data_IF_494581250369
#
_entry.id   IF_494581250369
#
_cell.length_a   1.000
_cell.length_b   1.000
_cell.length_c   1.000
_cell.angle_alpha   90.00
_cell.angle_beta   90.00
_cell.angle_gamma   90.00
#
_symmetry.space_group_name_H-M   'P 1'
#
loop_
_entity.id
_entity.type
_entity.pdbx_description
1 polymer ?
#
# COMPACT_ATOMS: atom_id res chain seq x y z
N UNK A 1 55.82 -48.98 -1.11
CA UNK A 1 56.58 -47.68 0.11
C UNK A 1 56.44 -48.35 1.28
N UNK A 2 57.04 -47.77 2.45
CA UNK A 2 56.69 -48.46 3.58
C UNK A 2 55.32 -47.77 4.12
N UNK A 3 54.42 -48.88 5.01
CA UNK A 3 53.01 -48.84 5.44
C UNK A 3 53.02 -47.09 6.04
N UNK A 4 53.78 -46.76 7.05
CA UNK A 4 54.22 -45.24 7.12
C UNK A 4 53.98 -44.01 6.42
N UNK A 5 54.36 -44.12 5.43
CA UNK A 5 54.19 -42.97 4.51
C UNK A 5 52.55 -43.21 3.96
N UNK A 6 52.15 -44.11 3.55
CA UNK A 6 50.91 -44.25 3.23
C UNK A 6 50.16 -43.68 3.80
N UNK A 7 50.32 -43.93 5.49
CA UNK A 7 49.43 -43.03 6.30
C UNK A 7 49.32 -41.84 6.15
N UNK A 8 50.88 -41.51 6.55
CA UNK A 8 50.92 -39.93 6.29
C UNK A 8 50.05 -39.21 5.32
N UNK A 9 50.12 -39.79 4.02
CA UNK A 9 49.66 -39.11 2.95
C UNK A 9 48.20 -39.44 2.59
N UNK A 10 47.40 -40.47 3.38
CA UNK A 10 46.31 -40.18 3.47
C UNK A 10 45.53 -39.26 4.77
N UNK A 11 46.23 -39.32 5.32
CA UNK A 11 45.61 -38.00 6.23
C UNK A 11 46.02 -36.24 5.68
N UNK A 12 46.95 -36.44 5.10
CA UNK A 12 47.02 -34.63 4.41
C UNK A 12 45.99 -35.08 3.59
N UNK A 13 45.67 -35.95 2.38
CA UNK A 13 44.81 -35.83 1.82
C UNK A 13 43.28 -35.56 2.31
N UNK A 14 42.81 -36.36 3.71
CA UNK A 14 41.90 -36.00 4.21
C UNK A 14 42.05 -34.50 4.36
N UNK A 15 42.78 -34.30 5.46
CA UNK A 15 42.87 -32.56 5.89
C UNK A 15 42.93 -31.68 5.08
N UNK A 16 42.60 -31.99 3.93
CA UNK A 16 43.22 -30.89 2.56
C UNK A 16 41.25 -31.13 2.31
N UNK A 17 40.97 -32.41 2.12
CA UNK A 17 39.87 -32.77 1.75
C UNK A 17 38.34 -31.88 2.37
N UNK A 18 38.77 -32.10 4.15
CA UNK A 18 37.99 -31.19 4.93
C UNK A 18 38.02 -30.00 4.90
N UNK A 19 39.33 -29.21 4.19
CA UNK A 19 39.17 -27.84 4.47
C UNK A 19 38.47 -27.20 3.33
N UNK A 20 38.27 -27.98 2.09
CA UNK A 20 37.69 -28.21 0.59
C UNK A 20 36.14 -28.21 0.93
N UNK A 21 36.04 -28.55 1.67
CA UNK A 21 34.75 -29.71 2.05
C UNK A 21 33.72 -27.83 2.75
N UNK A 22 34.53 -27.41 4.30
CA UNK A 22 34.39 -26.55 4.83
C UNK A 22 33.86 -25.54 3.85
N UNK A 23 35.38 -24.70 3.38
CA UNK A 23 35.11 -23.96 2.18
C UNK A 23 34.07 -23.50 1.37
N UNK A 24 33.78 -24.83 0.43
CA UNK A 24 32.36 -25.15 -0.84
C UNK A 24 31.18 -24.76 0.51
N UNK A 25 31.17 -25.20 1.84
CA UNK A 25 29.62 -25.10 2.22
C UNK A 25 29.73 -23.47 2.48
N UNK A 26 30.77 -22.81 3.40
CA UNK A 26 30.59 -21.85 3.45
C UNK A 26 30.31 -20.36 2.62
N UNK A 27 30.78 -21.06 1.27
CA UNK A 27 30.48 -19.51 0.12
C UNK A 27 29.31 -20.31 -0.46
N UNK A 28 28.89 -21.20 -0.06
CA UNK A 28 27.41 -21.85 -0.63
C UNK A 28 26.38 -21.57 0.57
N UNK A 29 26.71 -21.31 1.52
CA UNK A 29 25.51 -21.28 2.77
C UNK A 29 25.39 -19.43 3.01
N UNK A 30 26.86 -18.66 2.50
CA UNK A 30 26.13 -17.44 2.82
C UNK A 30 25.25 -16.65 2.28
N UNK A 31 25.29 -16.68 0.88
CA UNK A 31 24.15 -16.10 0.06
C UNK A 31 22.90 -15.82 0.32
N UNK A 32 22.30 -17.15 0.28
CA UNK A 32 20.81 -18.06 0.90
C UNK A 32 20.54 -17.50 2.29
N UNK A 33 21.92 -17.78 3.36
CA UNK A 33 21.43 -17.19 4.61
C UNK A 33 21.27 -15.59 5.06
N UNK A 34 22.22 -14.76 4.40
CA UNK A 34 22.22 -12.96 4.44
C UNK A 34 20.89 -12.66 3.46
N UNK A 35 20.35 -13.82 2.55
CA UNK A 35 19.22 -13.16 1.77
C UNK A 35 17.62 -13.47 2.66
N UNK A 36 18.05 -14.41 3.45
CA UNK A 36 16.73 -14.76 4.57
C UNK A 36 16.51 -13.99 5.96
N UNK A 37 18.00 -14.04 5.79
CA UNK A 37 18.24 -12.94 7.07
C UNK A 37 17.67 -11.68 6.74
N UNK A 38 18.02 -10.92 6.12
CA UNK A 38 17.47 -9.43 5.31
C UNK A 38 15.91 -9.34 5.42
N UNK A 39 15.02 -10.27 4.40
CA UNK A 39 13.72 -10.58 4.68
C UNK A 39 13.15 -10.32 6.32
N UNK A 40 14.16 -11.43 6.94
CA UNK A 40 13.28 -11.77 8.18
C UNK A 40 13.86 -10.58 9.26
N UNK A 41 15.26 -9.43 9.14
CA UNK A 41 15.05 -8.55 10.24
C UNK A 41 13.95 -7.45 9.71
N UNK A 42 14.28 -7.11 7.99
CA UNK A 42 13.61 -5.93 7.52
C UNK A 42 11.97 -5.85 8.32
N UNK A 43 10.96 -7.71 8.03
CA UNK A 43 9.51 -7.68 8.88
C UNK A 43 10.14 -6.99 9.88
N UNK A 44 10.85 -7.68 11.16
CA UNK A 44 10.85 -7.43 12.37
C UNK A 44 11.03 -6.38 12.98
N UNK A 45 11.96 -5.07 11.90
CA UNK A 45 12.34 -4.05 12.12
C UNK A 45 11.18 -2.88 11.97
N UNK A 46 10.40 -3.32 10.99
CA UNK A 46 9.47 -2.59 9.96
C UNK A 46 8.17 -3.12 11.35
N UNK A 47 8.06 -4.23 11.52
CA UNK A 47 6.77 -4.63 12.67
C UNK A 47 7.07 -3.66 13.79
N UNK A 48 8.43 -3.63 14.27
CA UNK A 48 8.55 -3.32 15.80
C UNK A 48 8.41 -1.71 15.89
N UNK A 49 8.86 -1.31 15.02
CA UNK A 49 8.85 0.50 13.85
C UNK A 49 7.27 1.04 14.12
N UNK A 50 6.10 0.08 13.85
CA UNK A 50 4.95 0.53 13.15
C UNK A 50 4.30 0.29 14.80
N UNK A 51 4.76 -0.89 15.36
CA UNK A 51 3.85 -1.05 16.53
C UNK A 51 4.20 0.39 17.55
N UNK A 52 5.62 0.57 17.94
CA UNK A 52 6.32 1.62 19.23
C UNK A 52 5.44 2.72 17.96
N UNK A 53 5.49 3.11 16.91
CA UNK A 53 4.40 4.72 16.74
C UNK A 53 3.08 4.22 16.64
N UNK A 54 2.55 3.60 16.35
CA UNK A 54 0.61 2.94 16.48
C UNK A 54 0.59 3.21 18.21
N UNK A 55 1.80 2.51 19.13
CA UNK A 55 1.38 2.81 20.48
C UNK A 55 1.34 4.25 20.94
N UNK A 56 2.26 5.33 20.81
CA UNK A 56 2.92 6.77 20.56
C UNK A 56 1.71 7.48 20.27
N UNK A 57 0.81 6.90 19.09
CA UNK A 57 0.18 7.99 18.36
C UNK A 57 -1.16 7.68 19.21
N UNK A 58 -1.76 6.67 19.18
CA UNK A 58 -3.12 6.59 20.11
C UNK A 58 -3.19 6.77 21.69
N UNK A 59 -1.71 6.74 22.22
CA UNK A 59 -1.88 7.80 23.43
C UNK A 59 -1.93 9.20 23.08
N UNK A 60 -1.69 9.88 22.11
CA UNK A 60 -2.02 11.57 21.77
C UNK A 60 -3.51 11.70 20.79
N UNK A 61 -4.76 12.05 22.26
CA UNK A 61 -5.66 12.34 21.65
C UNK A 61 -5.62 13.57 21.10
N UNK A 62 -4.87 14.64 20.60
CA UNK A 62 -5.07 15.68 20.31
C UNK A 62 -3.85 16.16 18.74
N UNK A 63 -3.81 14.82 17.92
CA UNK A 63 -3.37 14.74 16.69
C UNK A 63 -4.18 15.59 15.89
N UNK A 64 -4.91 16.43 16.09
CA UNK A 64 -5.35 17.18 15.41
C UNK A 64 -4.98 18.75 14.60
N UNK A 65 -3.78 18.60 15.77
CA UNK A 65 -3.31 20.08 15.78
C UNK A 65 -2.03 20.40 14.68
N UNK A 66 -2.16 19.70 13.69
CA UNK A 66 -0.97 19.30 12.77
C UNK A 66 -1.38 20.81 11.90
N UNK A 67 -2.50 21.37 11.23
CA UNK A 67 -2.69 21.84 10.40
C UNK A 67 -3.36 23.19 10.82
N UNK A 68 -3.39 23.99 10.98
CA UNK A 68 -3.72 25.68 11.60
C UNK A 68 -4.80 26.14 10.48
N UNK A 69 -5.73 26.49 10.25
CA UNK A 69 -6.79 26.63 8.90
C UNK A 69 -6.77 28.23 8.74
N UNK A 70 -6.74 29.04 7.81
CA UNK A 70 -6.83 30.29 7.84
C UNK A 70 -8.38 30.48 6.95
N UNK A 71 -9.38 31.07 7.58
CA UNK A 71 -10.74 31.09 7.10
C UNK A 71 -10.68 32.67 6.58
N UNK A 72 -11.15 32.91 5.68
CA UNK A 72 -11.48 34.39 5.04
C UNK A 72 -12.78 34.82 5.84
N UNK A 73 -13.22 35.89 5.54
CA UNK A 73 -13.97 36.89 6.38
C UNK A 73 -15.78 35.72 6.42
N UNK A 74 -15.64 35.33 5.39
CA UNK A 74 -17.18 34.60 4.66
C UNK A 74 -16.87 33.17 5.11
N UNK A 75 -15.80 32.68 6.11
CA UNK A 75 -15.81 31.08 6.61
C UNK A 75 -15.44 30.42 5.93
N UNK A 76 -15.57 30.51 4.82
CA UNK A 76 -14.65 29.98 3.91
C UNK A 76 -12.78 29.46 3.62
N UNK A 77 -12.77 28.24 3.94
CA UNK A 77 -10.96 27.74 3.76
C UNK A 77 -10.22 28.75 2.77
N UNK A 78 -9.39 29.67 3.14
CA UNK A 78 -8.77 30.47 2.51
C UNK A 78 -7.30 29.53 1.87
N UNK A 79 -6.88 28.95 3.15
CA UNK A 79 -5.73 28.31 2.87
C UNK A 79 -5.35 27.23 4.70
N UNK A 80 -4.13 27.16 4.99
CA UNK A 80 -3.74 26.34 5.50
C UNK A 80 -2.27 26.68 5.82
N UNK A 81 -1.84 26.61 7.63
CA UNK A 81 -0.20 26.79 7.50
C UNK A 81 0.42 25.83 8.79
N UNK A 82 1.04 25.09 8.46
CA UNK A 82 1.79 23.70 9.30
C UNK A 82 2.11 23.85 10.74
N UNK A 83 1.52 23.58 11.63
CA UNK A 83 2.25 23.87 12.78
C UNK A 83 3.48 23.09 13.41
N UNK A 84 4.67 23.96 12.94
CA UNK A 84 6.09 23.46 12.89
C UNK A 84 6.78 23.19 14.16
N UNK A 85 6.18 23.90 15.26
CA UNK A 85 5.88 23.02 16.34
C UNK A 85 5.96 22.05 16.88
N UNK A 86 4.88 21.48 16.48
CA UNK A 86 4.01 20.02 16.62
C UNK A 86 4.55 18.95 15.66
N UNK A 87 4.95 19.77 14.77
CA UNK A 87 5.90 18.69 13.53
C UNK A 87 7.26 18.60 14.14
N UNK A 88 7.55 19.52 14.78
CA UNK A 88 8.96 19.09 15.61
C UNK A 88 9.11 17.86 16.72
N UNK A 89 7.58 17.99 17.33
CA UNK A 89 7.43 17.33 18.40
C UNK A 89 7.49 15.94 18.30
N UNK A 90 6.36 15.42 17.26
CA UNK A 90 6.33 14.33 16.75
C UNK A 90 7.50 14.07 16.08
N UNK A 91 8.61 14.68 15.21
CA UNK A 91 9.36 14.26 14.54
C UNK A 91 10.58 13.81 15.69
N UNK A 92 10.89 15.01 16.75
CA UNK A 92 11.76 14.58 17.88
C UNK A 92 11.68 13.36 18.46
N UNK A 93 9.93 13.33 19.01
CA UNK A 93 9.56 12.11 19.85
C UNK A 93 9.63 10.58 19.11
N UNK A 94 9.39 10.43 17.72
CA UNK A 94 9.42 9.67 16.76
C UNK A 94 10.70 8.81 16.71
N UNK A 95 11.96 9.94 16.64
CA UNK A 95 13.19 9.70 16.70
C UNK A 95 13.75 9.14 17.87
N UNK A 96 13.63 9.59 18.89
CA UNK A 96 13.68 8.75 20.31
C UNK A 96 12.97 7.92 20.14
N UNK A 97 11.82 7.40 20.40
CA UNK A 97 10.74 6.20 20.03
C UNK A 97 11.62 5.14 18.92
N UNK A 98 11.69 5.22 17.82
CA UNK A 98 12.02 4.42 16.75
C UNK A 98 13.56 3.72 17.36
N UNK A 99 14.89 4.76 17.41
CA UNK A 99 15.67 4.92 18.34
C UNK A 99 15.92 3.84 19.34
N UNK A 100 15.43 3.95 20.39
CA UNK A 100 15.03 3.30 21.35
C UNK A 100 14.72 1.40 21.35
N UNK A 101 13.53 1.85 19.89
CA UNK A 101 13.11 0.21 20.00
C UNK A 101 13.83 -0.24 19.47
N UNK A 102 15.00 0.36 18.35
CA UNK A 102 16.08 -0.35 17.69
C UNK A 102 16.84 -0.76 18.42
N UNK A 103 17.25 0.03 19.35
CA UNK A 103 18.07 -0.70 20.39
C UNK A 103 17.84 -1.52 21.21
N UNK A 104 16.77 -1.55 21.62
CA UNK A 104 16.15 -2.76 22.30
C UNK A 104 15.83 -4.19 21.47
N UNK A 105 16.10 -3.88 20.39
CA UNK A 105 16.24 -5.69 19.44
C UNK A 105 17.70 -5.66 19.41
N UNK A 106 18.45 -5.00 19.38
CA UNK A 106 19.89 -5.32 19.47
C UNK A 106 20.23 -6.55 20.43
N UNK A 107 19.93 -6.36 21.60
CA UNK A 107 19.73 -7.50 22.60
C UNK A 107 19.56 -8.42 22.38
N UNK A 108 18.37 -9.14 21.60
CA UNK A 108 17.77 -10.16 21.57
C UNK A 108 18.15 -10.19 19.90
N UNK A 109 18.98 -11.85 19.68
CA UNK A 109 19.33 -12.59 18.81
C UNK A 109 18.15 -13.34 18.06
N UNK A 110 17.70 -13.03 17.37
CA UNK A 110 16.40 -13.94 16.37
C UNK A 110 17.66 -15.06 15.51
N UNK A 111 16.90 -16.03 15.61
CA UNK A 111 16.96 -17.47 15.28
C UNK A 111 16.26 -18.33 13.77
N UNK A 112 17.42 -18.34 12.46
CA UNK A 112 16.85 -18.46 11.36
C UNK A 112 17.10 -19.66 10.94
N UNK A 113 16.60 -20.85 10.74
CA UNK A 113 16.66 -22.26 10.60
C UNK A 113 17.48 -22.22 9.21
N UNK A 114 18.43 -23.54 8.76
CA UNK A 114 18.93 -23.16 7.89
C UNK A 114 18.53 -23.87 6.59
N UNK A 115 17.39 -24.93 6.68
CA UNK A 115 16.76 -25.02 6.06
C UNK A 115 15.76 -23.97 5.09
N UNK A 116 15.04 -23.31 5.56
CA UNK A 116 15.15 -21.82 5.13
C UNK A 116 15.55 -21.30 3.91
N UNK A 117 17.07 -20.65 4.13
CA UNK A 117 17.95 -20.32 3.52
C UNK A 117 18.53 -21.51 2.24
N UNK A 118 18.28 -22.79 2.33
CA UNK A 118 18.46 -24.09 1.44
C UNK A 118 17.41 -24.48 0.45
N UNK A 119 16.68 -23.61 0.54
CA UNK A 119 14.88 -23.60 -0.51
C UNK A 119 14.73 -24.77 -0.19
N UNK A 120 14.41 -25.70 0.79
CA UNK A 120 14.14 -27.27 0.82
C UNK A 120 12.88 -27.30 1.58
N UNK A 121 11.95 -27.84 1.05
CA UNK A 121 10.61 -28.48 2.23
C UNK A 121 11.31 -29.20 3.21
N UNK A 122 11.77 -30.17 2.44
CA UNK A 122 11.92 -31.57 3.90
C UNK A 122 12.91 -31.09 5.05
N UNK A 123 13.69 -30.03 4.72
CA UNK A 123 14.87 -29.54 5.99
C UNK A 123 14.35 -28.15 6.29
N UNK A 124 13.81 -27.24 5.76
CA UNK A 124 13.19 -26.24 6.09
C UNK A 124 12.59 -25.94 7.97
N UNK A 125 11.66 -27.09 8.12
CA UNK A 125 11.50 -27.44 9.50
C UNK A 125 12.49 -28.31 10.56
N UNK A 126 13.21 -28.83 9.73
CA UNK A 126 14.10 -29.48 10.50
C UNK A 126 15.52 -29.42 10.44
N UNK A 127 16.28 -28.88 11.17
CA UNK A 127 17.91 -28.33 11.19
C UNK A 127 18.41 -27.37 12.28
N UNK A 128 19.54 -27.54 12.32
CA UNK A 128 20.42 -25.98 13.69
C UNK A 128 19.51 -25.08 12.86
N UNK A 129 19.37 -24.13 13.60
CA UNK A 129 19.31 -22.41 13.36
C UNK A 129 20.52 -21.73 13.39
N UNK A 130 20.92 -20.78 12.55
CA UNK A 130 22.21 -19.64 12.82
C UNK A 130 21.35 -18.69 13.54
N UNK A 131 22.20 -17.79 14.76
CA UNK A 131 21.54 -16.61 15.35
C UNK A 131 21.96 -15.76 14.19
N UNK A 132 21.30 -14.65 14.20
CA UNK A 132 21.19 -13.22 13.68
C UNK A 132 20.89 -11.98 14.07
N UNK A 133 22.25 -11.45 14.37
CA UNK A 133 22.43 -10.79 15.30
C UNK A 133 22.21 -9.32 14.43
N UNK A 134 21.48 -7.86 14.88
CA UNK A 134 21.03 -6.59 14.35
C UNK A 134 21.22 -5.64 15.20
N UNK A 135 22.31 -4.60 14.54
CA UNK A 135 22.96 -3.40 15.34
C UNK A 135 22.42 -2.16 14.21
N UNK A 136 21.64 -1.32 14.50
CA UNK A 136 21.52 -0.01 13.96
C UNK A 136 22.73 0.79 13.95
N UNK A 137 22.59 1.41 12.29
CA UNK A 137 23.60 2.26 12.36
C UNK A 137 23.36 3.93 12.06
N UNK A 138 24.23 4.39 13.28
CA UNK A 138 24.23 5.91 13.03
C UNK A 138 22.74 6.08 13.69
N UNK A 139 22.08 7.43 13.30
CA UNK A 139 20.77 8.28 14.07
C UNK A 139 19.73 8.04 12.93
N UNK A 140 18.76 7.05 13.56
CA UNK A 140 17.46 7.49 12.34
C UNK A 140 16.72 8.74 12.03
N UNK A 141 16.79 8.33 10.68
CA UNK A 141 15.99 9.83 9.95
C UNK A 141 14.72 9.79 10.03
N UNK A 142 14.37 10.86 10.32
CA UNK A 142 12.61 10.87 10.46
C UNK A 142 12.16 12.23 9.59
N UNK A 143 11.24 12.31 8.65
CA UNK A 143 10.41 13.04 8.24
C UNK A 143 9.22 13.49 8.62
N UNK A 144 8.44 14.62 8.78
CA UNK A 144 6.62 14.22 8.70
C UNK A 144 6.45 14.95 7.27
N UNK A 145 5.91 14.59 6.08
CA UNK A 145 5.36 14.96 4.80
C UNK A 145 3.94 14.63 4.61
N UNK A 146 3.62 15.28 3.29
CA UNK A 146 2.26 15.31 3.13
C UNK A 146 1.88 14.68 1.82
N UNK A 147 1.03 13.91 1.16
CA UNK A 147 0.72 13.36 0.14
C UNK A 147 -0.65 13.89 -0.31
N UNK A 148 -1.01 14.52 -1.24
CA UNK A 148 -1.59 14.84 -1.97
C UNK A 148 -2.96 13.82 -2.93
N UNK A 149 -4.16 13.30 -2.60
CA UNK A 149 -4.72 12.44 -3.46
C UNK A 149 -6.11 13.14 -4.00
N UNK A 150 -6.27 12.62 -5.58
CA UNK A 150 -7.58 13.05 -5.77
C UNK A 150 -8.63 12.30 -5.18
N UNK A 151 -9.97 12.90 -4.71
CA UNK A 151 -10.46 11.77 -4.01
C UNK A 151 -12.24 12.34 -4.90
N UNK A 152 -12.51 13.09 -5.61
CA UNK A 152 -13.94 13.54 -6.20
C UNK A 152 -13.77 14.86 -6.92
N UNK A 153 -15.05 15.27 -7.53
CA UNK A 153 -15.50 16.58 -8.10
C UNK A 153 -14.77 17.52 -7.17
N UNK A 154 -13.83 18.36 -7.03
CA UNK A 154 -13.01 20.06 -6.76
C UNK A 154 -12.73 19.08 -5.04
N UNK A 155 -12.75 17.96 -4.70
CA UNK A 155 -12.16 17.29 -3.66
C UNK A 155 -10.69 16.88 -3.81
N UNK A 156 -10.15 16.85 -2.71
CA UNK A 156 -8.50 16.66 -2.42
C UNK A 156 -8.83 16.01 -0.83
N UNK A 157 -7.97 14.76 -0.66
CA UNK A 157 -7.32 14.06 0.41
C UNK A 157 -6.21 14.47 0.36
N UNK A 158 -6.01 14.73 1.88
CA UNK A 158 -4.35 15.48 1.86
C UNK A 158 -3.84 14.24 3.39
N UNK A 159 -3.11 13.78 3.30
CA UNK A 159 -2.80 12.86 3.81
C UNK A 159 -1.53 13.10 4.44
N UNK A 160 -0.89 13.09 5.51
CA UNK A 160 -0.61 13.65 6.59
C UNK A 160 0.62 12.06 6.86
N UNK A 161 1.82 11.91 7.21
CA UNK A 161 2.50 10.32 7.29
C UNK A 161 3.99 10.79 8.19
N UNK A 162 4.37 10.14 8.33
CA UNK A 162 5.96 10.06 9.23
C UNK A 162 6.71 9.25 7.85
N UNK A 163 7.60 9.46 7.23
CA UNK A 163 8.67 8.39 6.79
C UNK A 163 9.92 8.06 7.17
N UNK A 164 10.08 7.21 7.86
CA UNK A 164 10.95 6.45 8.69
C UNK A 164 12.17 5.52 8.19
N UNK A 165 13.46 6.67 8.01
CA UNK A 165 14.80 5.35 7.48
C UNK A 165 15.84 5.11 8.77
N UNK A 166 15.92 3.91 8.92
CA UNK A 166 16.92 3.41 9.56
C UNK A 166 18.01 2.43 8.60
N UNK A 167 19.24 3.08 9.06
CA UNK A 167 19.86 2.26 8.46
C UNK A 167 20.30 1.31 9.23
N UNK A 168 20.45 -0.28 9.40
CA UNK A 168 20.89 -1.32 9.63
C UNK A 168 21.75 -2.55 9.39
N UNK A 169 22.79 -2.68 10.22
CA UNK A 169 23.79 -4.28 10.09
C UNK A 169 23.29 -5.07 10.85
N UNK A 170 23.55 -6.05 9.29
CA UNK A 170 22.68 -7.12 9.79
C UNK A 170 24.19 -8.56 9.57
N UNK A 171 24.21 -9.02 11.15
CA UNK A 171 25.51 -9.72 11.21
C UNK A 171 25.02 -11.19 11.76
N UNK A 172 25.52 -12.28 10.53
CA UNK A 172 25.85 -13.28 10.62
C UNK A 172 26.76 -14.33 10.90
N UNK A 173 27.27 -15.42 11.29
CA UNK A 173 28.45 -16.22 11.56
C UNK A 173 29.36 -16.35 10.25
N UNK A 174 28.77 -16.02 9.24
CA UNK A 174 29.79 -16.22 8.37
C UNK A 174 30.16 -14.70 7.58
N UNK A 175 29.25 -13.59 7.77
CA UNK A 175 29.49 -12.38 7.12
C UNK A 175 28.48 -11.11 7.56
N UNK A 176 28.50 -10.16 7.35
CA UNK A 176 28.33 -8.93 7.61
C UNK A 176 27.97 -7.70 6.40
N UNK A 177 26.63 -7.49 6.45
CA UNK A 177 25.94 -6.56 5.44
C UNK A 177 24.40 -5.27 5.81
N UNK A 178 24.85 -4.06 5.60
CA UNK A 178 24.17 -3.19 6.00
C UNK A 178 22.87 -3.43 5.02
N UNK A 179 21.44 -3.06 5.60
CA UNK A 179 20.50 -2.95 4.76
C UNK A 179 19.65 -1.69 5.03
N UNK A 180 18.59 -1.33 4.76
CA UNK A 180 17.67 -0.02 4.89
C UNK A 180 16.51 -0.53 5.05
N UNK A 181 16.01 -0.21 6.45
CA UNK A 181 14.60 0.31 6.92
C UNK A 181 13.49 1.09 6.85
N UNK A 182 12.91 1.52 5.44
CA UNK A 182 12.21 2.29 5.28
C UNK A 182 11.09 1.99 5.44
N UNK A 183 10.30 3.12 6.48
CA UNK A 183 8.28 2.31 6.64
C UNK A 183 7.81 4.46 6.67
N UNK A 184 6.51 4.62 5.70
CA UNK A 184 5.83 5.49 5.74
C UNK A 184 4.45 5.37 6.66
N UNK A 185 4.10 5.80 7.56
CA UNK A 185 3.08 5.59 8.45
C UNK A 185 2.55 6.83 8.82
N UNK A 186 1.18 6.38 8.23
CA UNK A 186 -0.06 7.88 8.33
C UNK A 186 -0.55 7.79 9.81
N UNK A 187 -0.30 9.59 9.84
CA UNK A 187 -0.54 9.92 11.00
C UNK A 187 -2.22 10.60 10.66
N UNK A 188 -2.49 11.53 10.26
CA UNK A 188 -3.24 12.13 9.73
C UNK A 188 -4.50 12.14 8.21
N UNK A 189 -5.55 12.00 8.20
CA UNK A 189 -6.48 12.18 6.37
C UNK A 189 -7.41 13.10 7.08
N UNK A 190 -6.99 14.20 5.84
CA UNK A 190 -7.86 15.37 5.95
C UNK A 190 -8.56 15.63 4.13
N UNK A 191 -10.01 15.28 4.38
CA UNK A 191 -10.84 15.61 2.96
C UNK A 191 -10.78 17.21 2.97
N UNK A 192 -10.29 17.94 1.86
CA UNK A 192 -10.59 19.69 1.28
C UNK A 192 -11.67 19.23 0.89
N UNK A 193 -12.78 20.05 0.29
CA UNK A 193 -13.74 19.93 -0.40
C UNK A 193 -13.79 21.30 -0.62
N UNK A 194 -13.81 21.49 -1.95
CA UNK A 194 -13.85 22.92 -2.76
C UNK A 194 -15.28 23.15 -2.94
N UNK A 195 -15.66 24.07 -3.03
CA UNK A 195 -17.23 24.99 -3.57
C UNK A 195 -17.98 23.66 -5.48
N UNK A 196 -18.79 22.95 -5.25
CA UNK A 196 -19.08 22.46 -6.69
C UNK A 196 -19.81 23.23 -7.46
N UNK A 197 -19.40 23.52 -9.20
CA UNK A 197 -20.42 24.23 -9.75
C UNK A 197 -22.05 23.83 -9.54
N UNK A 198 -23.15 24.59 -9.23
CA UNK A 198 -24.40 24.63 -9.67
C UNK A 198 -24.77 24.23 -10.64
N UNK A 199 -24.00 24.52 -11.74
CA UNK A 199 -24.09 23.44 -12.92
C UNK A 199 -23.06 22.88 -13.81
N UNK A 200 -22.75 22.18 -13.92
CA UNK A 200 -21.57 21.44 -15.49
C UNK A 200 -22.56 20.80 -16.46
N UNK A 201 -21.63 21.04 -17.26
CA UNK A 201 -22.21 20.31 -18.83
C UNK A 201 -21.42 18.88 -19.13
N UNK A 202 -22.45 17.83 -19.47
CA UNK A 202 -22.16 16.70 -20.15
C UNK A 202 -20.94 16.57 -21.26
N UNK A 203 -20.14 15.36 -21.81
CA UNK A 203 -20.14 15.42 -22.82
C UNK A 203 -21.09 15.49 -24.10
N UNK A 204 -21.99 15.67 -24.24
CA UNK A 204 -22.70 16.20 -25.07
C UNK A 204 -23.72 17.64 -25.15
N UNK A 205 -22.85 18.36 -24.33
CA UNK A 205 -23.17 19.86 -24.24
C UNK A 205 -24.14 20.26 -23.30
N UNK A 206 -24.84 19.05 -23.06
CA UNK A 206 -26.26 19.31 -21.79
C UNK A 206 -25.79 19.50 -20.35
N UNK A 207 -26.70 20.56 -19.80
CA UNK A 207 -26.16 21.32 -18.40
C UNK A 207 -26.66 19.82 -17.26
N UNK A 208 -26.04 19.67 -16.36
CA UNK A 208 -26.18 18.91 -15.40
C UNK A 208 -26.04 19.65 -13.89
N UNK A 209 -26.72 19.43 -12.71
CA UNK A 209 -26.37 19.65 -11.80
C UNK A 209 -27.66 20.12 -10.89
N UNK A 210 -27.90 20.98 -9.88
CA UNK A 210 -29.32 20.86 -9.39
C UNK A 210 -30.16 22.14 -9.82
N UNK A 211 -28.72 23.52 -10.44
CA UNK A 211 -29.83 24.09 -11.13
C UNK A 211 -29.05 24.00 -12.66
N UNK A 212 -29.46 22.92 -12.77
CA UNK A 212 -29.81 22.40 -14.75
C UNK A 212 -30.19 23.28 -15.28
N UNK A 213 -31.12 23.50 -15.13
CA UNK A 213 -32.03 24.53 -15.71
C UNK A 213 -32.12 26.32 -15.54
N UNK A 214 -31.35 26.58 -14.99
CA UNK A 214 -30.46 27.65 -14.66
C UNK A 214 -29.70 28.08 -15.35
N UNK A 215 -29.03 27.29 -16.07
CA UNK A 215 -27.47 27.04 -17.21
C UNK A 215 -27.41 27.58 -18.29
N UNK A 216 -26.37 28.94 -18.37
CA UNK A 216 -26.51 29.90 -20.24
C UNK A 216 -26.35 28.54 -21.17
N UNK A 217 -26.83 28.75 -22.15
CA UNK A 217 -26.78 28.19 -23.58
C UNK A 217 -25.52 28.44 -23.71
N UNK A 218 -24.95 27.00 -24.19
CA UNK A 218 -23.65 27.06 -25.27
C UNK A 218 -24.48 27.39 -26.47
N UNK A 219 -23.89 28.20 -27.13
CA UNK A 219 -23.56 28.49 -28.43
C UNK A 219 -22.13 28.51 -28.93
N UNK A 220 -21.26 27.10 -29.30
CA UNK A 220 -20.55 27.13 -30.20
C UNK A 220 -20.63 28.00 -31.32
N UNK A 221 -19.26 29.12 -31.26
CA UNK A 221 -18.90 30.01 -32.42
C UNK A 221 -18.79 29.21 -33.28
N UNK A 222 -19.84 29.39 -34.66
CA UNK A 222 -19.16 28.30 -35.86
C UNK A 222 -18.66 29.07 -36.58
N UNK A 223 -17.26 28.33 -36.52
CA UNK A 223 -15.44 28.84 -37.34
C UNK A 223 -15.96 29.07 -39.04
N UNK A 224 -15.87 30.31 -39.30
CA UNK A 224 -16.36 30.95 -40.25
C UNK A 224 -16.24 30.18 -41.63
N UNK A 225 -17.35 29.11 -41.64
CA UNK A 225 -17.48 28.09 -42.62
C UNK A 225 -19.22 27.96 -43.63
N UNK A 226 -19.75 28.50 -44.06
CA UNK A 226 -20.89 28.90 -45.26
C UNK A 226 -21.80 28.03 -45.08
N UNK A 227 -23.07 28.81 -44.52
CA UNK A 227 -24.27 28.71 -44.43
C UNK A 227 -25.19 27.77 -43.69
N UNK A 228 -26.50 27.70 -44.03
CA UNK A 228 -27.32 26.62 -42.66
C UNK A 228 -27.88 27.21 -41.69
N UNK A 229 -28.40 28.13 -41.85
CA UNK A 229 -29.02 28.99 -40.15
C UNK A 229 -30.24 27.89 -40.06
N UNK A 230 -30.09 27.55 -38.52
CA UNK A 230 -31.41 26.58 -38.05
C UNK A 230 -31.87 27.69 -36.77
N UNK A 231 -32.69 28.08 -37.04
CA UNK A 231 -34.13 28.47 -36.02
C UNK A 231 -35.05 27.87 -35.46
N UNK A 232 -34.59 27.50 -34.35
CA UNK A 232 -35.23 26.73 -33.26
C UNK A 232 -36.30 27.52 -32.46
N UNK A 233 -37.69 28.56 -32.60
CA UNK A 233 -38.32 28.78 -31.96
C UNK A 233 -39.39 28.40 -31.59
N UNK A 234 -39.89 28.38 -29.81
CA UNK A 234 -40.80 27.26 -29.40
C UNK A 234 -42.21 27.36 -29.50
N UNK A 235 -42.83 26.55 -30.28
CA UNK A 235 -43.99 26.38 -30.86
C UNK A 235 -45.07 26.23 -29.62
N UNK A 236 -45.44 26.38 -28.42
CA UNK A 236 -46.84 26.02 -27.87
C UNK A 236 -48.12 25.68 -28.29
N UNK A 237 -48.67 24.39 -28.49
CA UNK A 237 -49.87 23.61 -28.93
C UNK A 237 -50.18 22.11 -28.05
N UNK A 238 -51.41 22.23 -27.30
CA UNK A 238 -51.39 21.06 -26.71
C UNK A 238 -52.43 20.57 -27.27
N UNK A 239 -53.55 19.41 -26.31
CA UNK A 239 -54.75 18.97 -26.67
C UNK A 239 -54.35 17.61 -27.72
N UNK A 240 -55.08 16.45 -27.22
CA UNK A 240 -56.36 15.50 -27.32
C UNK A 240 -55.82 14.87 -29.28
N UNK A 241 -56.03 13.73 -29.12
CA UNK A 241 -56.71 12.46 -28.63
C UNK A 241 -56.48 11.34 -28.75
N UNK A 242 -56.54 10.45 -27.81
CA UNK A 242 -56.23 9.07 -27.62
C UNK A 242 -56.88 8.39 -28.01
N UNK A 243 -57.17 7.73 -29.50
CA UNK A 243 -57.91 6.29 -29.49
C UNK A 243 -57.19 4.84 -30.41
N UNK A 244 -58.08 3.94 -29.94
CA UNK A 244 -57.87 2.53 -30.85
C UNK A 244 -56.44 2.39 -31.89
N UNK A 245 -55.56 1.27 -31.28
CA UNK A 245 -54.78 0.74 -32.64
C UNK A 245 -55.58 -0.96 -32.83
N UNK A 246 -54.99 -1.48 -33.40
CA UNK A 246 -54.83 -2.88 -33.79
C UNK A 246 -54.17 -3.53 -34.93
N UNK A 247 -53.61 -4.70 -34.69
CA UNK A 247 -51.95 -5.54 -34.85
C UNK A 247 -52.43 -5.87 -36.27
N UNK A 248 -50.96 -6.30 -36.74
CA UNK A 248 -50.77 -7.23 -37.34
C UNK A 248 -48.93 -7.46 -37.63
N UNK A 249 -48.77 -8.68 -37.80
CA UNK A 249 -46.98 -9.14 -36.99
C UNK A 249 -46.51 -10.00 -38.63
N UNK A 250 -45.36 -10.00 -38.45
CA UNK A 250 -44.65 -10.85 -39.64
C UNK A 250 -43.40 -10.60 -39.45
N UNK A 251 -42.52 -12.18 -39.30
CA UNK A 251 -41.04 -12.38 -39.72
C UNK A 251 -40.20 -10.92 -38.85
N UNK A 252 -38.91 -12.08 -38.72
CA UNK A 252 -38.37 -13.44 -39.23
C UNK A 252 -37.09 -13.46 -38.03
N UNK A 253 -36.57 -14.81 -38.26
CA UNK A 253 -36.25 -15.95 -37.09
C UNK A 253 -34.31 -16.12 -36.92
N UNK A 254 -34.18 -16.06 -35.74
CA UNK A 254 -32.74 -16.78 -34.99
C UNK A 254 -31.55 -16.96 -36.21
N UNK A 255 -30.47 -17.44 -35.64
CA UNK A 255 -30.01 -18.03 -34.06
C UNK A 255 -29.08 -17.92 -32.99
N UNK A 256 -29.33 -18.42 -32.03
CA UNK A 256 -27.98 -18.20 -31.37
C UNK A 256 -27.19 -20.00 -31.41
N UNK A 257 -26.14 -20.33 -30.65
CA UNK A 257 -25.58 -21.13 -30.36
C UNK A 257 -25.22 -21.05 -29.38
N UNK A 258 -24.78 -22.64 -28.46
CA UNK A 258 -24.50 -23.23 -27.51
C UNK A 258 -23.58 -22.56 -27.05
N UNK A 259 -22.64 -22.57 -25.39
CA UNK A 259 -22.44 -23.43 -24.57
C UNK A 259 -21.02 -23.96 -24.26
N UNK A 260 -20.36 -24.62 -23.70
CA UNK A 260 -21.49 -25.46 -22.76
C UNK A 260 -20.46 -25.78 -20.80
N UNK A 261 -21.28 -26.03 -19.37
CA UNK A 261 -20.52 -26.50 -18.93
C UNK A 261 -19.30 -25.98 -18.38
N UNK A 262 -19.22 -27.02 -16.86
CA UNK A 262 -19.48 -27.48 -16.16
C UNK A 262 -19.85 -27.25 -14.77
N UNK A 263 -20.76 -28.04 -13.44
CA UNK A 263 -21.45 -27.91 -12.52
C UNK A 263 -20.49 -28.96 -11.10
N UNK A 264 -20.52 -28.53 -10.20
CA UNK A 264 -20.80 -29.57 -9.00
C UNK A 264 -21.71 -29.14 -8.05
N UNK A 265 -22.38 -29.63 -7.46
CA UNK A 265 -23.43 -29.51 -6.66
C UNK A 265 -23.40 -30.70 -5.57
N UNK A 266 -23.58 -29.73 -3.95
CA UNK A 266 -24.48 -30.55 -2.77
C UNK A 266 -24.38 -29.14 -2.07
N UNK A 267 -25.37 -28.80 -1.33
CA UNK A 267 -26.51 -29.15 -1.20
C UNK A 267 -27.05 -29.23 0.70
N UNK A 268 -27.67 -28.39 1.25
CA UNK A 268 -28.44 -28.60 2.75
C UNK A 268 -27.66 -29.43 3.85
N UNK A 269 -27.90 -29.32 5.22
CA UNK A 269 -28.83 -28.10 5.62
C UNK A 269 -28.66 -27.98 7.13
N UNK A 270 -29.42 -27.12 8.43
CA UNK A 270 -30.68 -26.91 8.39
C UNK A 270 -30.45 -25.84 9.34
N UNK A 271 -31.82 -25.13 10.00
CA UNK A 271 -31.57 -25.03 11.36
C UNK A 271 -30.58 -24.70 12.67
N UNK A 272 -29.95 -23.92 13.56
CA UNK A 272 -31.06 -22.93 14.04
C UNK A 272 -31.34 -22.82 15.19
N UNK A 273 -30.86 -22.06 15.78
CA UNK A 273 -31.63 -21.44 17.08
C UNK A 273 -31.18 -20.11 17.64
N UNK A 274 -31.40 -19.22 19.05
CA UNK A 274 -31.22 -18.26 19.58
C UNK A 274 -30.65 -17.88 20.54
N UNK A 275 -30.45 -16.47 20.40
CA UNK A 275 -29.18 -15.98 21.72
C UNK A 275 -29.86 -16.05 23.07
N UNK A 276 -28.89 -16.25 24.35
CA UNK A 276 -28.70 -15.51 25.85
C UNK A 276 -27.24 -15.80 25.86
N UNK A 277 -26.38 -15.21 26.89
CA UNK A 277 -27.22 -13.91 27.81
C UNK A 277 -26.43 -12.86 27.61
#
# INVERSE_FOLDING_TARGET
MRRRTIVLITLIVMMVFSIQSFVYIEQNLRPPLMKIAKVRVKQLATQAINKAITEQVASRSESDKLIDWKMNSNGKISGFMLNYAEHMNITSQTINTVQKTLNEMKDIPEHIPIGHALNSAIISSYGPSVPVKFEPVGAVKVDLSTRQKDAGINMILVEVYIRIIAEVTIIIPFDTEPEIVETDIPISYLLVVGDVPMYYYDNTGKPVGESAAEAPNISVPLGQGSDGGVTTNPQNSGNDESSNGEASNSGEALPEDSGNSNAHNSSANDKGVAPAE
#
